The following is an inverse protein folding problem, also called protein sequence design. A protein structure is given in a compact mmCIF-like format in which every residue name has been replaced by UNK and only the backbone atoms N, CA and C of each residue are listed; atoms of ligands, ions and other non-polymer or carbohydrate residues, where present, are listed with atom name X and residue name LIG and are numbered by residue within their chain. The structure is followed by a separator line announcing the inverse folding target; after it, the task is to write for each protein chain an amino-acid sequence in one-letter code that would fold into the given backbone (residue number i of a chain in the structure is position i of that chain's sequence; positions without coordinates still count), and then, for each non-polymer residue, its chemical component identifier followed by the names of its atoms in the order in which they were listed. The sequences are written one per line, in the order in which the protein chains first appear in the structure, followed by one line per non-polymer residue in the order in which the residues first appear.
data_IF_166746601583
#
_entry.id   IF_166746601583
#
_cell.length_a   1.000
_cell.length_b   1.000
_cell.length_c   1.000
_cell.angle_alpha   90.00
_cell.angle_beta   90.00
_cell.angle_gamma   90.00
#
_symmetry.space_group_name_H-M   'P 1'
#
loop_
_entity.id
_entity.type
_entity.pdbx_description
1 polymer ?
#
# COMPACT_ATOMS: atom_id res chain seq x y z
N UNK A 1 61.99 67.25 -39.03
CA UNK A 1 60.94 66.91 -37.54
C UNK A 1 61.28 65.31 -37.61
N UNK A 2 61.21 65.29 -36.51
CA UNK A 2 60.89 63.35 -35.65
C UNK A 2 59.77 63.26 -35.56
N UNK A 3 59.56 62.80 -36.24
CA UNK A 3 58.01 61.90 -36.12
C UNK A 3 58.15 60.97 -34.83
N UNK A 4 57.05 61.22 -33.30
CA UNK A 4 56.97 60.44 -32.34
C UNK A 4 56.25 59.62 -32.09
N UNK A 5 56.74 58.38 -30.80
CA UNK A 5 55.89 57.14 -31.01
C UNK A 5 54.26 57.81 -31.13
N UNK A 6 53.44 58.42 -30.36
CA UNK A 6 52.60 59.11 -29.99
C UNK A 6 51.84 59.26 -30.96
N UNK A 7 52.77 60.24 -32.43
CA UNK A 7 52.28 60.90 -33.36
C UNK A 7 52.21 59.63 -34.70
N UNK A 8 52.88 58.09 -34.61
CA UNK A 8 52.40 57.34 -35.54
C UNK A 8 51.35 56.85 -34.93
N UNK A 9 51.11 56.31 -33.23
CA UNK A 9 50.13 55.96 -32.98
C UNK A 9 48.42 56.70 -33.90
N UNK A 10 49.00 57.90 -33.88
CA UNK A 10 47.12 58.57 -33.73
C UNK A 10 47.31 58.72 -35.31
N UNK A 11 48.29 58.28 -36.05
CA UNK A 11 48.12 58.38 -37.97
C UNK A 11 47.39 56.53 -37.72
N UNK A 12 47.94 55.97 -37.26
CA UNK A 12 46.82 54.32 -37.43
C UNK A 12 45.51 54.69 -37.03
N UNK A 13 45.55 55.56 -35.58
CA UNK A 13 43.98 55.61 -35.42
C UNK A 13 42.83 56.20 -36.05
N UNK A 14 43.68 57.24 -37.06
CA UNK A 14 42.98 57.51 -37.86
C UNK A 14 42.96 57.24 -39.43
N UNK A 15 43.15 56.12 -40.06
CA UNK A 15 43.77 55.19 -40.90
C UNK A 15 43.22 53.71 -40.13
N UNK A 16 41.98 53.49 -40.89
CA UNK A 16 41.47 52.41 -40.92
C UNK A 16 42.42 51.06 -41.61
N UNK A 17 42.54 51.20 -43.19
CA UNK A 17 43.27 50.59 -44.34
C UNK A 17 44.50 50.33 -43.47
N UNK A 18 45.70 51.19 -42.88
CA UNK A 18 46.68 51.07 -42.32
C UNK A 18 46.60 50.01 -41.33
N UNK A 19 45.54 50.57 -39.94
CA UNK A 19 45.65 49.59 -38.91
C UNK A 19 45.44 48.10 -39.61
N UNK A 20 44.36 47.97 -40.61
CA UNK A 20 44.28 46.44 -41.40
C UNK A 20 45.33 46.06 -41.54
N UNK A 21 46.20 46.84 -42.63
CA UNK A 21 47.43 46.00 -43.24
C UNK A 21 48.88 46.09 -42.04
N UNK A 22 48.78 46.83 -40.95
CA UNK A 22 49.75 46.64 -40.22
C UNK A 22 49.26 45.22 -39.43
N UNK A 23 47.88 44.91 -38.74
CA UNK A 23 47.41 43.98 -38.09
C UNK A 23 48.02 42.71 -39.18
N UNK A 24 47.74 42.60 -40.53
CA UNK A 24 47.77 41.79 -41.62
C UNK A 24 49.21 40.85 -41.45
N UNK A 25 50.54 42.01 -41.38
CA UNK A 25 51.74 42.15 -41.59
C UNK A 25 52.15 41.55 -40.07
N UNK A 26 51.50 41.70 -38.96
CA UNK A 26 52.01 41.21 -37.51
C UNK A 26 51.66 39.62 -37.41
N UNK A 27 50.04 39.52 -38.13
CA UNK A 27 50.00 37.90 -38.42
C UNK A 27 50.09 37.48 -38.87
N UNK A 28 51.06 37.86 -40.32
CA UNK A 28 51.83 37.23 -40.92
C UNK A 28 53.03 36.46 -40.32
N UNK A 29 53.33 37.29 -39.04
CA UNK A 29 54.89 36.85 -38.60
C UNK A 29 55.01 36.10 -37.80
N UNK A 30 55.32 34.48 -38.09
CA UNK A 30 54.70 33.16 -37.21
C UNK A 30 55.26 33.32 -35.88
N UNK A 31 55.72 33.71 -35.31
CA UNK A 31 56.57 34.35 -33.83
C UNK A 31 55.03 35.05 -33.39
N UNK A 32 54.62 35.73 -33.82
CA UNK A 32 53.43 36.40 -33.29
C UNK A 32 52.19 35.43 -33.49
N UNK A 33 51.86 35.20 -34.30
CA UNK A 33 50.92 34.31 -34.68
C UNK A 33 50.87 33.18 -33.52
N UNK A 34 52.05 32.28 -33.17
CA UNK A 34 51.74 31.38 -32.40
C UNK A 34 51.83 31.92 -30.73
N UNK A 35 51.99 33.32 -30.50
CA UNK A 35 51.95 33.57 -29.34
C UNK A 35 50.37 33.68 -29.11
N UNK A 36 50.19 34.40 -30.04
CA UNK A 36 48.45 34.64 -30.04
C UNK A 36 47.68 33.38 -30.31
N UNK A 37 48.14 32.36 -30.73
CA UNK A 37 47.70 30.93 -30.42
C UNK A 37 47.32 30.64 -29.03
N UNK A 38 48.44 30.22 -28.87
CA UNK A 38 48.83 29.98 -27.69
C UNK A 38 48.60 30.18 -26.63
N UNK A 39 47.99 32.13 -26.48
CA UNK A 39 47.34 32.83 -25.24
C UNK A 39 45.69 31.92 -25.59
N UNK A 40 45.24 32.18 -26.75
CA UNK A 40 43.90 31.51 -26.93
C UNK A 40 43.81 30.16 -27.16
N UNK A 41 44.60 29.48 -26.65
CA UNK A 41 44.52 27.93 -26.79
C UNK A 41 44.07 27.85 -24.98
N UNK A 42 44.75 28.22 -24.26
CA UNK A 42 44.81 28.17 -23.03
C UNK A 42 43.01 28.89 -22.40
N UNK A 43 42.46 29.31 -23.09
CA UNK A 43 41.03 29.82 -22.69
C UNK A 43 39.52 29.09 -23.26
N UNK A 44 40.43 28.38 -24.51
CA UNK A 44 38.96 27.45 -25.25
C UNK A 44 39.19 26.34 -25.24
N UNK A 45 38.02 25.86 -25.05
CA UNK A 45 38.13 23.65 -24.91
C UNK A 45 37.94 23.23 -25.96
N UNK A 46 38.94 22.74 -26.12
CA UNK A 46 39.76 21.35 -26.81
C UNK A 46 38.47 20.28 -27.64
N UNK A 47 38.71 20.49 -28.32
CA UNK A 47 38.04 19.07 -29.03
C UNK A 47 37.95 17.86 -27.97
N UNK A 48 39.34 17.64 -27.83
CA UNK A 48 39.70 16.53 -26.57
C UNK A 48 39.28 16.48 -25.01
N UNK A 49 38.43 17.94 -24.57
CA UNK A 49 37.91 17.94 -23.14
C UNK A 49 36.32 17.52 -23.48
N UNK A 50 35.77 18.04 -24.91
CA UNK A 50 34.48 17.87 -25.53
C UNK A 50 34.47 16.08 -25.20
N UNK A 51 35.32 15.64 -26.03
CA UNK A 51 35.05 14.21 -26.02
C UNK A 51 35.24 13.44 -24.63
N UNK A 52 35.75 13.97 -23.51
CA UNK A 52 36.00 13.09 -22.02
C UNK A 52 34.76 13.66 -21.67
N UNK A 53 34.24 14.82 -21.48
CA UNK A 53 32.63 15.37 -21.31
C UNK A 53 31.32 13.89 -21.60
N UNK A 54 32.01 14.21 -23.00
CA UNK A 54 31.18 12.93 -23.88
C UNK A 54 31.28 11.93 -23.12
N UNK A 55 31.71 11.47 -22.72
CA UNK A 55 32.30 10.16 -22.11
C UNK A 55 31.65 9.80 -20.94
N UNK A 56 32.25 10.49 -20.11
CA UNK A 56 31.94 11.08 -18.87
C UNK A 56 30.25 10.83 -18.25
N UNK A 57 29.54 11.57 -19.51
CA UNK A 57 28.29 11.99 -19.48
C UNK A 57 27.19 10.57 -20.12
N UNK A 58 28.15 9.87 -21.24
CA UNK A 58 27.59 8.63 -21.18
C UNK A 58 27.76 7.14 -20.24
N UNK A 59 28.67 7.44 -19.39
CA UNK A 59 28.85 6.68 -18.26
C UNK A 59 28.10 7.17 -17.01
N UNK A 60 27.84 8.11 -17.05
CA UNK A 60 26.67 8.63 -15.55
C UNK A 60 25.22 8.25 -16.25
N UNK A 61 24.88 8.39 -17.53
CA UNK A 61 24.00 7.84 -18.11
C UNK A 61 23.68 6.30 -17.80
N UNK A 62 25.23 5.43 -18.06
CA UNK A 62 24.70 4.31 -17.98
C UNK A 62 24.61 3.88 -16.58
N UNK A 63 25.24 4.33 -15.86
CA UNK A 63 25.14 4.52 -14.10
C UNK A 63 23.59 4.77 -13.39
N UNK A 64 23.00 5.53 -14.12
CA UNK A 64 21.72 6.13 -13.80
C UNK A 64 20.88 5.30 -14.13
N UNK A 65 20.71 4.32 -15.60
CA UNK A 65 19.75 3.32 -15.88
C UNK A 65 20.11 2.30 -15.55
N UNK A 66 21.16 1.93 -15.04
CA UNK A 66 21.51 0.68 -14.33
C UNK A 66 20.77 0.96 -12.82
N UNK A 67 21.08 2.10 -12.21
CA UNK A 67 20.23 2.35 -10.54
C UNK A 67 18.74 2.36 -10.74
N UNK A 68 18.03 2.85 -12.09
CA UNK A 68 16.76 3.04 -12.03
C UNK A 68 16.53 1.50 -12.31
N UNK A 69 17.01 0.32 -13.35
CA UNK A 69 16.53 -0.66 -13.21
C UNK A 69 16.21 -1.36 -12.40
N UNK A 70 17.68 -0.77 -11.43
CA UNK A 70 17.45 -1.81 -9.73
C UNK A 70 16.96 -1.89 -8.74
N UNK A 71 16.55 -0.58 -9.03
CA UNK A 71 15.46 0.61 -7.95
C UNK A 71 14.31 -0.42 -8.68
N UNK A 72 13.61 -0.31 -9.97
CA UNK A 72 12.30 -0.93 -10.02
C UNK A 72 12.04 -2.06 -9.76
N UNK A 73 13.59 -3.14 -10.27
CA UNK A 73 13.04 -4.53 -9.74
C UNK A 73 13.11 -4.96 -8.33
N UNK A 74 13.61 -3.95 -7.38
CA UNK A 74 13.27 -3.83 -5.68
C UNK A 74 12.02 -3.58 -5.55
N UNK A 75 11.74 -2.57 -5.93
CA UNK A 75 10.10 -2.49 -5.49
C UNK A 75 8.93 -3.50 -6.33
N UNK A 76 9.41 -3.65 -7.65
CA UNK A 76 8.53 -4.97 -8.13
C UNK A 76 8.89 -6.09 -6.80
N UNK A 77 9.63 -6.59 -6.72
CA UNK A 77 9.77 -7.81 -5.45
C UNK A 77 9.14 -7.48 -4.00
N UNK A 78 9.41 -6.48 -3.80
CA UNK A 78 8.68 -5.61 -2.46
C UNK A 78 7.27 -5.65 -2.52
N UNK A 79 6.72 -5.47 -3.22
CA UNK A 79 5.43 -5.24 -3.83
C UNK A 79 4.41 -6.47 -3.90
N UNK A 80 5.22 -7.57 -4.40
CA UNK A 80 5.03 -8.78 -4.40
C UNK A 80 5.39 -9.35 -3.47
N UNK A 81 6.28 -9.63 -2.45
CA UNK A 81 6.39 -9.94 -1.21
C UNK A 81 5.26 -9.55 0.07
N UNK A 82 5.44 -8.33 -0.28
CA UNK A 82 3.72 -7.83 0.65
C UNK A 82 2.18 -8.27 0.04
N UNK A 83 2.06 -8.57 -0.86
CA UNK A 83 0.93 -9.12 -1.40
C UNK A 83 0.75 -10.83 -1.35
N UNK A 84 1.81 -10.91 -1.27
CA UNK A 84 1.95 -12.54 -0.77
C UNK A 84 1.47 -12.81 0.71
N UNK A 85 2.51 -12.00 1.49
CA UNK A 85 1.97 -11.83 3.01
C UNK A 85 0.46 -11.82 3.11
N UNK A 86 -0.14 -9.94 2.53
CA UNK A 86 -1.59 -10.18 2.62
C UNK A 86 -2.58 -10.92 2.18
N UNK A 87 -2.02 -11.58 0.90
CA UNK A 87 -3.03 -13.02 0.53
C UNK A 87 -3.08 -14.16 1.44
N UNK A 88 -2.06 -14.67 2.44
CA UNK A 88 -1.91 -15.69 3.39
C UNK A 88 -2.34 -15.20 4.59
N UNK A 89 -2.52 -13.72 5.37
CA UNK A 89 -3.25 -13.46 6.28
C UNK A 89 -4.60 -13.56 5.86
N UNK A 90 -5.23 -12.77 5.17
CA UNK A 90 -6.06 -12.87 4.28
C UNK A 90 -6.98 -14.51 4.69
N UNK A 91 -5.96 -15.65 3.96
CA UNK A 91 -6.61 -17.00 3.99
C UNK A 91 -6.54 -17.69 5.30
N UNK A 92 -5.60 -17.34 6.33
CA UNK A 92 -6.06 -17.49 7.68
C UNK A 92 -6.80 -17.13 8.02
N UNK A 93 -7.37 -15.44 8.18
CA UNK A 93 -8.46 -15.14 8.86
C UNK A 93 -9.71 -15.81 8.41
N UNK A 94 -9.87 -16.27 7.00
CA UNK A 94 -11.09 -16.92 6.67
C UNK A 94 -11.21 -18.27 7.28
N UNK A 95 -9.93 -18.85 7.45
CA UNK A 95 -10.06 -20.22 8.04
C UNK A 95 -10.49 -20.31 9.53
N UNK A 96 -10.05 -19.21 10.20
CA UNK A 96 -10.55 -19.02 11.67
C UNK A 96 -12.00 -18.86 11.48
N UNK A 97 -12.47 -17.60 11.05
CA UNK A 97 -13.96 -17.39 10.77
C UNK A 97 -15.09 -18.69 10.39
N UNK A 98 -14.02 -19.46 9.41
CA UNK A 98 -14.63 -20.84 8.90
C UNK A 98 -14.98 -21.66 10.32
N UNK A 99 -13.63 -22.24 11.12
CA UNK A 99 -13.73 -22.94 12.58
C UNK A 99 -14.89 -22.25 12.85
N UNK A 100 -15.26 -20.93 13.21
CA UNK A 100 -15.85 -20.30 14.49
C UNK A 100 -17.17 -20.47 13.83
N UNK A 101 -17.84 -20.34 12.95
CA UNK A 101 -18.69 -20.65 12.26
C UNK A 101 -19.44 -22.21 12.45
N UNK A 102 -18.12 -23.42 11.63
CA UNK A 102 -18.51 -24.77 12.22
C UNK A 102 -18.85 -24.96 13.85
N UNK A 103 -18.07 -24.22 14.78
CA UNK A 103 -18.29 -24.62 16.16
C UNK A 103 -19.62 -23.57 16.82
N UNK A 104 -20.20 -22.60 16.46
CA UNK A 104 -21.58 -21.92 16.05
C UNK A 104 -22.41 -23.31 15.93
N UNK A 105 -22.30 -23.32 14.46
CA UNK A 105 -23.79 -24.52 13.95
C UNK A 105 -23.18 -25.55 14.91
N UNK A 106 -22.41 -26.60 15.35
CA UNK A 106 -22.45 -27.42 16.37
C UNK A 106 -23.05 -27.08 17.78
N UNK A 107 -22.81 -26.36 18.11
CA UNK A 107 -23.63 -25.36 19.50
C UNK A 107 -25.33 -25.23 19.17
N UNK A 108 -25.66 -24.46 18.13
CA UNK A 108 -26.63 -24.52 17.67
C UNK A 108 -27.94 -25.81 17.42
N UNK A 109 -26.87 -27.20 16.87
CA UNK A 109 -27.18 -28.60 17.12
C UNK A 109 -27.45 -29.04 18.37
N UNK A 110 -26.66 -28.94 18.94
CA UNK A 110 -26.46 -29.26 20.60
C UNK A 110 -27.88 -28.82 21.26
N UNK A 111 -27.98 -27.15 21.33
CA UNK A 111 -29.45 -26.49 21.74
C UNK A 111 -30.61 -27.31 21.23
N UNK A 112 -30.29 -27.40 20.20
CA UNK A 112 -31.78 -28.31 19.10
C UNK A 112 -32.05 -29.38 19.72
N UNK A 113 -31.35 -30.04 20.19
CA UNK A 113 -31.66 -31.93 20.73
C UNK A 113 -31.72 -31.42 22.12
N UNK A 114 -31.28 -30.15 23.01
CA UNK A 114 -32.31 -30.06 24.09
C UNK A 114 -33.54 -29.62 24.85
N UNK A 115 -33.49 -28.99 23.27
CA UNK A 115 -34.94 -27.95 23.22
C UNK A 115 -35.79 -28.96 23.02
N UNK A 116 -35.50 -30.46 21.82
CA UNK A 116 -36.27 -30.97 21.80
C UNK A 116 -36.60 -32.06 23.29
N UNK A 117 -35.86 -32.65 23.55
CA UNK A 117 -35.54 -33.01 24.79
C UNK A 117 -36.70 -32.78 26.06
N UNK A 118 -36.53 -31.21 26.01
CA UNK A 118 -37.33 -30.33 27.15
C UNK A 118 -38.64 -30.64 26.82
N UNK A 119 -39.18 -30.43 25.36
CA UNK A 119 -40.39 -30.24 25.00
C UNK A 119 -41.15 -31.84 24.86
N UNK A 120 -40.20 -33.22 24.93
CA UNK A 120 -41.05 -34.52 25.33
C UNK A 120 -41.32 -34.39 26.92
N UNK A 121 -40.17 -33.94 27.61
CA UNK A 121 -40.38 -34.06 29.29
C UNK A 121 -41.47 -33.50 29.79
N UNK A 122 -42.02 -32.13 28.99
CA UNK A 122 -43.01 -31.47 29.06
C UNK A 122 -44.50 -32.19 28.84
N UNK A 123 -44.38 -32.89 27.55
CA UNK A 123 -45.47 -33.46 27.22
C UNK A 123 -45.94 -34.77 27.93
N UNK A 124 -44.65 -35.18 28.45
CA UNK A 124 -44.94 -36.52 29.50
C UNK A 124 -45.61 -35.88 30.77
N UNK A 125 -45.14 -34.85 31.04
CA UNK A 125 -45.70 -34.11 32.27
C UNK A 125 -47.27 -33.55 32.10
N UNK A 126 -47.47 -33.37 31.22
CA UNK A 126 -48.61 -32.71 30.93
C UNK A 126 -49.56 -34.18 31.01
N UNK A 127 -49.18 -35.24 30.12
CA UNK A 127 -50.26 -36.32 30.59
C UNK A 127 -49.98 -37.11 31.57
N UNK A 128 -48.87 -36.79 32.43
CA UNK A 128 -49.44 -37.24 33.95
C UNK A 128 -50.22 -36.73 34.67
N UNK A 129 -49.97 -35.64 34.64
CA UNK A 129 -51.42 -34.62 35.53
C UNK A 129 -52.25 -34.77 34.94
N UNK A 130 -52.88 -35.06 33.61
CA UNK A 130 -53.84 -35.28 33.56
C UNK A 130 -54.52 -36.40 33.65
N UNK A 131 -53.85 -37.02 33.78
CA UNK A 131 -53.98 -38.74 34.46
C UNK A 131 -54.48 -38.54 36.27
N UNK A 132 -53.48 -37.63 36.64
CA UNK A 132 -53.63 -37.56 37.80
C UNK A 132 -55.08 -36.60 38.18
N UNK A 133 -55.02 -35.67 37.66
CA UNK A 133 -56.62 -34.59 37.69
C UNK A 133 -57.72 -35.72 37.44
N UNK A 134 -58.20 -36.83 36.42
CA UNK A 134 -58.80 -37.63 36.65
C UNK A 134 -59.19 -38.57 37.50
N UNK A 135 -58.19 -38.79 38.05
CA UNK A 135 -57.88 -39.78 39.66
C UNK A 135 -58.48 -38.99 40.36
N UNK A 136 -57.88 -37.99 40.83
CA UNK A 136 -58.21 -37.14 41.87
C UNK A 136 -60.05 -36.86 41.53
N UNK A 137 -60.37 -36.44 40.41
CA UNK A 137 -62.00 -35.97 40.22
C UNK A 137 -62.96 -37.94 40.43
N UNK A 138 -62.55 -38.53 39.66
CA UNK A 138 -62.85 -40.05 40.19
C UNK A 138 -62.52 -40.83 41.45
N UNK A 139 -62.07 -40.32 42.44
CA UNK A 139 -62.30 -40.49 43.92
C UNK A 139 -62.71 -39.42 44.90
N UNK A 140 -62.32 -38.21 44.43
CA UNK A 140 -63.11 -37.16 45.48
C UNK A 140 -64.73 -36.87 45.47
N UNK A 141 -64.96 -36.94 44.02
CA UNK A 141 -66.22 -36.12 43.99
C UNK A 141 -67.53 -37.41 44.05
N UNK A 142 -67.33 -38.63 44.05
CA UNK A 142 -68.48 -39.34 44.81
C UNK A 142 -68.00 -39.45 46.10
N UNK A 143 -66.86 -39.50 46.92
CA UNK A 143 -66.85 -39.09 48.62
C UNK A 143 -67.27 -38.23 48.78
N UNK A 144 -67.28 -36.77 48.16
CA UNK A 144 -67.94 -35.50 48.28
C UNK A 144 -69.56 -35.23 48.31
N UNK A 145 -70.16 -36.38 47.06
CA UNK A 145 -71.36 -36.73 47.07
C UNK A 145 -71.88 -37.28 48.39
N UNK A 146 -71.58 -38.14 48.28
CA UNK A 146 -71.73 -39.11 49.52
C UNK A 146 -71.75 -38.08 50.63
N UNK A 147 -70.82 -37.66 51.16
CA UNK A 147 -70.66 -37.08 52.41
C UNK A 147 -71.86 -35.54 52.30
N UNK A 148 -72.24 -35.07 51.48
CA UNK A 148 -73.69 -34.04 51.48
C UNK A 148 -74.66 -35.03 51.54
N UNK A 149 -74.33 -36.03 50.66
CA UNK A 149 -75.64 -36.88 51.26
C UNK A 149 -75.83 -37.22 52.40
N UNK A 150 -75.03 -37.46 53.09
CA UNK A 150 -75.12 -38.12 54.78
C UNK A 150 -75.18 -36.26 55.67
N UNK A 151 -75.02 -35.44 55.26
CA UNK A 151 -75.15 -34.54 55.82
C UNK A 151 -76.64 -34.10 55.85
N UNK A 152 -77.34 -33.87 54.75
CA UNK A 152 -78.25 -33.57 54.26
C UNK A 152 -79.38 -34.55 54.78
N UNK A 153 -78.68 -35.79 55.33
CA UNK A 153 -80.27 -36.75 55.81
C UNK A 153 -80.45 -36.23 57.45
N UNK A 154 -78.84 -35.58 57.39
CA UNK A 154 -79.11 -35.49 58.73
C UNK A 154 -79.75 -34.20 59.61
N UNK A 155 -80.06 -33.04 58.30
CA UNK A 155 -80.41 -32.14 58.31
C UNK A 155 -82.17 -31.94 58.42
N UNK A 156 -81.99 -32.81 57.07
CA UNK A 156 -84.02 -33.07 56.45
C UNK A 156 -84.55 -34.09 57.52
N UNK A 157 -84.19 -34.86 58.93
CA UNK A 157 -84.58 -35.71 59.32
C UNK A 157 -84.67 -35.53 60.63
#
# INVERSE_FOLDING_TARGET
MSITAEQIVELFEKDVRARRRLAELLIAEPEIRLAIINAVLREVALKSDIEKLREATRLDLEKFRSEFREGNEKLRREFWSEMEKLRNEFRSELSKLRAEVDKLWSEVRALWKEVTAIKERLTGIERQLALLVKIFIAFNVPILVAVIGILLKMVFS
#
